data_IF_217528260608
#
_entry.id   IF_217528260608
#
_cell.length_a   1.000
_cell.length_b   1.000
_cell.length_c   1.000
_cell.angle_alpha   90.00
_cell.angle_beta   90.00
_cell.angle_gamma   90.00
#
_symmetry.space_group_name_H-M   'P 1'
#
loop_
_entity.id
_entity.type
_entity.pdbx_description
1 polymer ?
#
# COMPACT_ATOMS: atom_id res chain seq x y z
N UNK A 1 23.40 16.18 6.34
CA UNK A 1 23.15 16.74 5.23
C UNK A 1 21.73 15.57 4.72
N UNK A 2 20.49 15.84 5.20
CA UNK A 2 18.97 15.48 4.87
C UNK A 2 19.18 15.10 3.37
N UNK A 3 19.06 14.13 2.75
CA UNK A 3 18.49 13.82 1.40
C UNK A 3 17.42 13.79 1.02
N UNK A 4 16.83 15.52 0.70
CA UNK A 4 14.93 15.72 0.45
C UNK A 4 14.65 14.49 -0.66
N UNK A 5 14.45 13.42 -0.08
CA UNK A 5 13.87 12.48 -1.52
C UNK A 5 12.98 13.33 -2.15
N UNK A 6 12.92 13.38 -3.47
CA UNK A 6 12.40 14.31 -4.37
C UNK A 6 10.74 13.63 -4.21
N UNK A 7 10.24 15.11 -4.27
CA UNK A 7 8.43 14.84 -4.37
C UNK A 7 8.03 14.16 -5.62
N UNK A 8 8.44 13.71 -6.47
CA UNK A 8 8.05 12.78 -7.53
C UNK A 8 8.20 11.48 -7.67
N UNK A 9 8.32 10.86 -6.02
CA UNK A 9 8.32 9.31 -6.07
C UNK A 9 7.23 9.21 -5.13
N UNK A 10 5.90 10.07 -5.10
CA UNK A 10 4.72 9.79 -3.92
C UNK A 10 3.36 9.59 -5.17
N UNK A 11 2.13 8.89 -4.88
CA UNK A 11 1.51 8.86 -5.47
C UNK A 11 0.24 9.39 -4.46
N UNK A 12 0.17 9.72 -3.35
CA UNK A 12 -0.67 9.26 -2.39
C UNK A 12 0.15 10.69 -1.29
N UNK A 13 -0.49 11.82 -0.46
CA UNK A 13 -0.15 12.62 0.11
C UNK A 13 -1.50 12.42 1.98
N UNK A 14 -1.05 12.53 2.49
CA UNK A 14 -1.91 12.56 3.83
C UNK A 14 -2.24 14.11 4.18
N UNK A 15 -3.55 14.66 4.66
CA UNK A 15 -3.83 15.80 4.56
C UNK A 15 -3.58 16.36 5.66
N UNK A 16 -3.40 15.35 6.91
CA UNK A 16 -3.33 15.97 8.33
C UNK A 16 -1.95 16.59 8.62
N UNK A 17 -0.97 15.40 8.38
CA UNK A 17 0.54 15.59 8.38
C UNK A 17 1.60 16.12 7.17
N UNK A 18 0.63 16.72 6.02
CA UNK A 18 1.84 17.04 4.82
C UNK A 18 2.93 15.49 4.39
N UNK A 19 2.83 14.36 5.16
CA UNK A 19 3.37 13.13 4.48
C UNK A 19 3.39 12.35 3.36
N UNK A 20 4.07 12.65 2.44
CA UNK A 20 4.13 11.92 1.20
C UNK A 20 4.60 10.84 1.29
N UNK A 21 3.28 9.83 0.43
CA UNK A 21 3.54 8.09 0.09
C UNK A 21 3.71 7.54 -0.70
N UNK A 22 4.27 6.83 -1.53
CA UNK A 22 3.67 5.57 -2.14
C UNK A 22 2.99 4.64 -1.86
N UNK A 23 2.08 4.45 -2.51
CA UNK A 23 1.03 3.43 -2.17
C UNK A 23 0.17 3.03 -3.29
N UNK A 24 0.69 1.75 -3.82
CA UNK A 24 0.32 0.73 -4.82
C UNK A 24 -0.94 0.23 -3.48
N UNK A 25 -2.19 -0.14 -4.55
CA UNK A 25 -3.24 -1.34 -4.11
C UNK A 25 -2.65 -2.65 -4.39
N UNK A 26 -3.10 -2.79 -3.22
CA UNK A 26 -2.94 -4.58 -3.09
C UNK A 26 -2.75 -5.28 -4.11
N UNK A 27 -1.95 -5.83 -5.11
CA UNK A 27 -2.02 -6.99 -6.20
C UNK A 27 -2.12 -8.43 -5.27
N UNK A 28 -3.36 -9.10 -5.77
CA UNK A 28 -4.32 -10.10 -5.12
C UNK A 28 -2.84 -10.84 -5.39
N UNK A 29 -2.40 -11.24 -6.52
CA UNK A 29 -1.07 -12.42 -6.60
C UNK A 29 0.46 -12.03 -5.64
N UNK A 30 -0.11 -10.91 -4.65
CA UNK A 30 1.32 -10.45 -4.08
C UNK A 30 2.38 -9.91 -4.90
N UNK A 31 2.66 -9.79 -5.97
CA UNK A 31 3.73 -9.46 -6.77
C UNK A 31 3.87 -8.21 -7.29
N UNK A 32 3.60 -7.16 -6.71
CA UNK A 32 3.94 -5.83 -6.48
C UNK A 32 5.20 -5.83 -6.59
N UNK A 33 5.64 -4.88 -7.78
CA UNK A 33 7.24 -5.17 -7.58
C UNK A 33 8.01 -4.32 -6.87
N UNK A 34 7.34 -3.66 -5.73
CA UNK A 34 7.58 -2.73 -5.12
C UNK A 34 8.04 -3.12 -3.71
N UNK A 35 7.02 -4.15 -3.58
CA UNK A 35 6.59 -4.73 -2.08
C UNK A 35 7.03 -6.85 -1.81
N UNK A 36 6.79 -6.81 -3.12
CA UNK A 36 6.87 -8.74 -3.05
C UNK A 36 8.16 -9.24 -3.19
N UNK A 37 9.19 -8.18 -3.09
CA UNK A 37 10.50 -8.67 -3.11
C UNK A 37 11.29 -7.98 -1.61
N UNK A 38 10.65 -7.42 -1.41
CA UNK A 38 11.04 -7.51 0.81
C UNK A 38 11.29 -8.48 1.30
N UNK A 39 11.80 -8.53 1.74
CA UNK A 39 12.48 -9.52 3.21
C UNK A 39 12.51 -8.95 4.39
N UNK A 40 12.27 -8.49 5.42
CA UNK A 40 10.83 -9.35 5.52
C UNK A 40 9.88 -9.00 4.62
N UNK A 41 8.15 -9.52 4.97
CA UNK A 41 7.35 -8.99 3.98
C UNK A 41 6.85 -7.49 4.46
N UNK A 42 6.30 -6.96 3.62
CA UNK A 42 5.21 -5.86 4.59
C UNK A 42 4.68 -6.62 5.56
N UNK A 43 4.53 -4.96 7.25
CA UNK A 43 3.75 -5.74 8.03
C UNK A 43 2.19 -5.09 7.76
N UNK A 44 1.06 -6.11 7.95
CA UNK A 44 -0.17 -5.37 7.37
C UNK A 44 -1.02 -4.99 8.84
N UNK A 45 -1.44 -4.04 9.33
CA UNK A 45 -2.03 -3.48 10.35
C UNK A 45 -3.12 -4.39 10.82
N UNK A 46 -3.08 -4.79 12.05
CA UNK A 46 -4.17 -5.60 12.55
C UNK A 46 -5.81 -5.40 12.21
N UNK A 47 -5.94 -4.18 12.02
CA UNK A 47 -6.99 -3.34 11.85
C UNK A 47 -7.21 -3.65 10.10
N UNK A 48 -6.46 -3.51 9.34
CA UNK A 48 -6.75 -3.55 7.91
C UNK A 48 -6.49 -5.58 7.73
N UNK A 49 -5.90 -6.20 8.16
CA UNK A 49 -5.67 -7.91 8.06
C UNK A 49 -6.84 -8.66 7.54
N UNK A 50 -8.47 -8.44 8.02
CA UNK A 50 -9.29 -9.10 7.72
C UNK A 50 -9.89 -8.99 6.17
N UNK A 51 -9.86 -7.38 6.45
CA UNK A 51 -10.34 -7.01 4.72
C UNK A 51 -8.95 -7.37 3.70
N UNK A 52 -7.49 -7.11 4.27
CA UNK A 52 -6.37 -7.95 2.92
C UNK A 52 -6.77 -9.06 2.51
N UNK A 53 -7.13 -10.05 4.05
CA UNK A 53 -7.39 -11.79 3.70
C UNK A 53 -8.25 -12.08 2.57
N UNK A 54 -9.41 -11.12 3.46
CA UNK A 54 -10.56 -11.27 2.25
C UNK A 54 -10.35 -10.84 0.73
N UNK A 55 -9.51 -9.65 0.68
CA UNK A 55 -9.67 -9.48 -0.55
C UNK A 55 -8.93 -10.43 -1.52
N UNK A 56 -7.57 -10.94 -1.59
CA UNK A 56 -6.51 -12.15 -1.85
C UNK A 56 -7.48 -13.40 -1.89
N UNK A 57 -8.61 -13.65 -0.93
CA UNK A 57 -9.25 -14.86 -1.33
C UNK A 57 -9.96 -14.54 -2.65
N UNK A 58 -10.34 -13.32 -3.39
CA UNK A 58 -11.27 -12.82 -4.44
C UNK A 58 -12.18 -11.53 -3.89
N UNK A 59 -12.30 -11.19 -2.61
CA UNK A 59 -13.22 -10.28 -2.70
C UNK A 59 -12.80 -8.97 -2.82
N UNK A 60 -13.94 -7.93 -3.15
CA UNK A 60 -13.44 -6.70 -3.35
C UNK A 60 -12.84 -6.05 -2.32
N UNK A 61 -12.06 -4.74 -2.94
CA UNK A 61 -11.46 -3.89 -1.69
C UNK A 61 -12.20 -2.63 -1.74
N UNK A 62 -12.92 -2.84 -0.10
CA UNK A 62 -13.45 -2.01 0.71
C UNK A 62 -13.24 -0.26 0.09
N UNK A 63 -14.45 0.30 -0.89
CA UNK A 63 -14.09 1.88 -1.06
C UNK A 63 -13.30 1.64 -2.46
N UNK A 64 -13.06 0.37 -2.77
CA UNK A 64 -12.45 0.13 -4.73
C UNK A 64 -13.69 -0.34 -5.00
N UNK A 65 -14.56 -1.04 -5.05
CA UNK A 65 -15.37 -2.15 -5.37
C UNK A 65 -15.69 -2.21 -7.43
N UNK A 66 -15.29 -0.85 -7.35
CA UNK A 66 -15.41 -0.78 -8.89
C UNK A 66 -14.38 -0.69 -9.87
N UNK A 67 -12.53 -0.73 -9.14
CA UNK A 67 -11.33 -0.47 -9.07
C UNK A 67 -10.91 0.99 -9.34
#
# INVERSE_FOLDING_TARGET
MKVLASMRDANSRDVDTDECFWLSGPKRDRTDARYGHCAPPPTVDDDARADYEAFLDGAPLPGREHG
#
